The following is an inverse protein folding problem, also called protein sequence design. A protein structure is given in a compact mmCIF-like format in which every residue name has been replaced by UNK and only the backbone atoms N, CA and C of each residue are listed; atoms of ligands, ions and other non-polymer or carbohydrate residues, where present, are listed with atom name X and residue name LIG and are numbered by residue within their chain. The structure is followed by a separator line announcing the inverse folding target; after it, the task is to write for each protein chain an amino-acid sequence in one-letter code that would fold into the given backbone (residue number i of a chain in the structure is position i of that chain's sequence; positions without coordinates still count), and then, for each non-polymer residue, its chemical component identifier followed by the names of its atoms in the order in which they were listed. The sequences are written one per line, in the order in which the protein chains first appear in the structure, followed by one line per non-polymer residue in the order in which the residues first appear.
data_IF_212147996446
#
_entry.id   IF_212147996446
#
_cell.length_a   1.000
_cell.length_b   1.000
_cell.length_c   1.000
_cell.angle_alpha   90.00
_cell.angle_beta   90.00
_cell.angle_gamma   90.00
#
_symmetry.space_group_name_H-M   'P 1'
#
loop_
_entity.id
_entity.type
_entity.pdbx_description
1 polymer ?
#
# COMPACT_ATOMS: atom_id res chain seq x y z
N UNK A 1 -55.22 11.53 10.68
CA UNK A 1 -54.44 12.13 9.10
C UNK A 1 -53.58 11.18 8.45
N UNK A 2 -53.99 10.03 7.45
CA UNK A 2 -53.65 9.08 6.79
C UNK A 2 -52.10 9.85 5.64
N UNK A 3 -51.29 9.36 5.77
CA UNK A 3 -50.41 9.74 4.58
C UNK A 3 -49.40 8.28 4.33
N UNK A 4 -49.76 7.86 3.61
CA UNK A 4 -48.60 6.61 3.30
C UNK A 4 -47.59 7.62 2.51
N UNK A 5 -46.28 6.89 2.18
CA UNK A 5 -45.41 6.86 1.26
C UNK A 5 -44.85 5.73 1.12
N UNK A 6 -45.29 4.64 -0.13
CA UNK A 6 -44.49 3.69 -0.93
C UNK A 6 -43.49 4.20 -1.01
N UNK A 7 -42.20 3.71 -0.34
CA UNK A 7 -40.67 4.11 -1.22
C UNK A 7 -40.55 2.54 -1.48
N UNK A 8 -40.95 2.64 -2.94
CA UNK A 8 -40.05 0.83 -4.15
C UNK A 8 -39.29 1.98 -5.02
N UNK A 9 -38.16 1.92 -5.01
CA UNK A 9 -37.04 2.01 -5.63
C UNK A 9 -36.37 0.72 -5.69
N UNK A 10 -36.67 -0.40 -6.40
CA UNK A 10 -35.43 -1.35 -6.79
C UNK A 10 -34.57 -0.98 -7.67
N UNK A 11 -33.22 -0.99 -7.31
CA UNK A 11 -32.18 -1.12 -8.43
C UNK A 11 -31.01 -1.61 -8.32
N UNK A 12 -30.79 -2.97 -9.09
CA UNK A 12 -29.88 -3.30 -9.57
C UNK A 12 -28.59 -3.43 -8.43
N UNK A 13 -28.79 -5.12 -8.65
CA UNK A 13 -27.28 -5.90 -8.11
C UNK A 13 -26.27 -4.86 -8.75
N UNK A 14 -25.17 -4.62 -7.35
CA UNK A 14 -24.03 -4.30 -8.19
C UNK A 14 -22.98 -5.51 -7.85
N UNK A 15 -23.21 -7.02 -8.82
CA UNK A 15 -21.88 -7.52 -8.67
C UNK A 15 -20.96 -7.28 -8.94
N UNK A 16 -19.94 -6.03 -8.13
CA UNK A 16 -18.92 -6.02 -8.15
C UNK A 16 -17.68 -7.22 -8.18
N UNK A 17 -17.09 -6.99 -9.43
CA UNK A 17 -16.32 -8.38 -9.21
C UNK A 17 -15.14 -8.21 -7.95
N UNK A 18 -15.18 -8.93 -7.09
CA UNK A 18 -14.38 -8.86 -6.27
C UNK A 18 -12.90 -9.55 -6.72
N UNK A 19 -12.20 -8.43 -7.68
CA UNK A 19 -11.30 -8.05 -9.27
C UNK A 19 -10.41 -7.34 -7.96
N UNK A 20 -9.56 -7.02 -7.51
CA UNK A 20 -8.50 -8.50 -7.32
C UNK A 20 -7.91 -7.90 -5.89
N UNK A 21 -7.86 -8.56 -5.09
CA UNK A 21 -6.86 -9.24 -3.74
C UNK A 21 -5.96 -9.73 -4.73
N UNK A 22 -4.84 -9.30 -5.46
CA UNK A 22 -3.58 -9.19 -6.35
C UNK A 22 -2.49 -8.54 -5.91
N UNK A 23 -1.97 -9.02 -4.90
CA UNK A 23 -0.75 -8.66 -4.63
C UNK A 23 0.13 -8.85 -5.93
N UNK A 24 -0.36 -8.29 -7.28
CA UNK A 24 0.75 -7.53 -8.20
C UNK A 24 1.54 -6.14 -8.02
N UNK A 25 2.99 -6.58 -7.83
CA UNK A 25 3.47 -5.61 -8.02
C UNK A 25 3.12 -4.47 -8.94
N UNK A 26 2.27 -3.15 -8.46
CA UNK A 26 1.71 -2.07 -9.54
C UNK A 26 3.07 -1.78 -10.17
N UNK A 27 3.22 -1.31 -11.45
CA UNK A 27 4.42 -1.02 -11.92
C UNK A 27 4.41 1.11 -12.05
N UNK A 28 4.71 0.96 -10.79
CA UNK A 28 4.69 2.61 -10.58
C UNK A 28 6.45 3.01 -10.93
N UNK A 29 6.12 4.28 -11.49
CA UNK A 29 6.92 4.90 -12.00
C UNK A 29 6.85 6.60 -11.74
N UNK A 30 7.86 7.28 -11.19
CA UNK A 30 7.75 8.69 -11.23
C UNK A 30 8.77 9.32 -9.99
N UNK A 31 8.70 10.46 -9.53
CA UNK A 31 9.23 10.69 -8.52
C UNK A 31 9.09 10.50 -7.33
N UNK A 32 10.21 10.05 -6.67
CA UNK A 32 10.22 9.52 -4.74
C UNK A 32 10.04 11.02 -4.08
N UNK A 33 9.01 11.49 -3.74
CA UNK A 33 8.81 12.63 -2.92
C UNK A 33 8.66 12.55 -1.12
N UNK A 34 8.65 11.03 -0.84
CA UNK A 34 9.19 10.88 0.90
C UNK A 34 9.38 9.29 0.64
N UNK A 35 9.75 9.07 1.76
CA UNK A 35 10.47 7.90 2.16
C UNK A 35 10.45 7.04 3.91
N UNK A 36 9.60 5.98 3.84
CA UNK A 36 9.08 5.50 5.20
C UNK A 36 9.80 4.34 5.76
N UNK A 37 10.06 4.23 6.79
CA UNK A 37 10.83 2.57 7.56
C UNK A 37 9.56 3.07 8.46
N UNK A 38 9.48 1.18 8.94
CA UNK A 38 8.55 0.73 9.80
C UNK A 38 9.16 -0.57 10.32
N UNK A 39 9.34 -0.38 11.60
CA UNK A 39 10.12 -1.38 12.35
C UNK A 39 9.21 -2.51 13.49
N UNK A 40 8.59 -3.66 12.94
CA UNK A 40 7.97 -4.36 14.15
C UNK A 40 8.20 -5.35 14.54
N UNK A 41 8.22 -5.89 15.79
CA UNK A 41 8.73 -6.67 16.57
C UNK A 41 7.59 -7.28 17.34
N UNK A 42 7.15 -8.57 16.38
CA UNK A 42 6.17 -10.04 17.00
C UNK A 42 6.73 -10.42 18.15
N UNK A 43 6.50 -10.69 19.41
CA UNK A 43 6.84 -12.08 19.98
C UNK A 43 5.71 -13.00 20.46
N UNK A 44 5.67 -14.18 19.42
CA UNK A 44 5.31 -15.52 19.78
C UNK A 44 5.73 -16.17 20.81
N UNK A 45 4.55 -16.81 22.02
CA UNK A 45 5.03 -17.84 23.18
C UNK A 45 4.19 -19.10 22.33
N UNK A 46 5.01 -20.56 22.18
CA UNK A 46 4.44 -21.99 22.26
C UNK A 46 5.02 -22.87 22.91
N UNK A 47 4.37 -23.53 23.04
CA UNK A 47 4.65 -24.57 24.09
C UNK A 47 5.91 -24.11 25.62
N UNK A 48 5.32 -22.92 26.15
CA UNK A 48 6.40 -22.40 26.76
C UNK A 48 7.52 -21.51 26.59
N UNK A 49 8.07 -21.91 25.48
CA UNK A 49 8.98 -21.46 24.45
C UNK A 49 8.70 -20.14 24.05
N UNK A 50 9.17 -18.74 24.30
CA UNK A 50 8.97 -17.29 23.35
C UNK A 50 9.70 -17.01 22.56
N UNK A 51 9.68 -16.96 21.04
CA UNK A 51 10.85 -16.24 20.05
C UNK A 51 9.96 -15.00 19.68
N UNK A 52 10.82 -14.57 19.96
CA UNK A 52 10.96 -12.91 18.98
C UNK A 52 11.37 -12.72 17.49
N UNK A 53 10.28 -12.35 16.46
CA UNK A 53 10.88 -11.80 15.32
C UNK A 53 10.89 -10.95 15.06
N UNK A 54 11.22 -9.81 14.23
CA UNK A 54 11.41 -8.01 14.32
C UNK A 54 11.28 -8.40 12.81
N UNK A 55 10.57 -7.14 11.96
CA UNK A 55 10.95 -7.46 10.39
C UNK A 55 11.15 -5.71 9.94
N UNK A 56 11.69 -5.62 8.87
CA UNK A 56 11.93 -4.10 8.73
C UNK A 56 10.93 -3.64 7.24
N UNK A 57 10.19 -2.66 7.14
CA UNK A 57 9.43 -2.88 5.83
C UNK A 57 9.72 -1.32 5.88
N UNK A 58 10.42 -0.77 4.37
CA UNK A 58 10.66 -0.14 3.70
C UNK A 58 9.98 0.55 2.40
N UNK A 59 9.35 1.78 1.97
CA UNK A 59 8.23 2.71 1.72
C UNK A 59 8.99 3.27 0.88
N UNK A 60 8.23 3.43 -0.47
CA UNK A 60 8.63 5.20 -1.40
C UNK A 60 7.54 5.26 -1.42
N UNK A 61 7.23 6.77 -1.63
CA UNK A 61 5.66 7.56 -1.82
C UNK A 61 6.18 8.11 -3.34
N UNK A 62 5.79 7.45 -4.46
CA UNK A 62 5.94 8.02 -5.48
C UNK A 62 5.28 8.95 -6.51
N UNK A 63 5.75 10.21 -6.36
CA UNK A 63 4.70 10.98 -7.40
C UNK A 63 4.44 10.40 -9.17
N UNK A 64 3.40 10.13 -9.33
CA UNK A 64 3.60 9.60 -10.93
C UNK A 64 3.15 10.99 -11.69
N UNK A 65 3.46 10.58 -12.93
CA UNK A 65 3.31 11.69 -14.26
C UNK A 65 1.70 12.45 -13.99
N UNK A 66 0.84 11.76 -13.58
CA UNK A 66 -0.67 12.39 -13.71
C UNK A 66 -0.94 13.49 -12.30
N UNK A 67 0.45 13.45 -11.70
CA UNK A 67 0.50 14.04 -10.07
C UNK A 67 -0.43 13.08 -8.74
N UNK A 68 -0.75 11.86 -9.32
CA UNK A 68 -1.27 11.12 -8.09
C UNK A 68 0.29 10.83 -7.22
N UNK A 69 -0.64 10.04 -6.03
CA UNK A 69 0.82 9.91 -5.10
C UNK A 69 0.43 8.71 -4.93
N UNK A 70 1.56 7.36 -5.20
CA UNK A 70 1.21 5.87 -4.77
C UNK A 70 2.61 5.43 -4.02
N UNK A 71 1.91 4.68 -2.65
CA UNK A 71 2.95 4.33 -1.88
C UNK A 71 3.60 2.48 -2.41
N UNK A 72 4.84 2.12 -2.47
CA UNK A 72 5.37 1.03 -3.01
C UNK A 72 6.69 0.73 -1.44
N UNK A 73 6.16 -0.46 -1.54
CA UNK A 73 6.95 -1.57 -0.89
C UNK A 73 8.26 -1.69 -1.80
N UNK A 74 9.44 -1.99 -1.13
CA UNK A 74 10.43 -2.15 -1.39
C UNK A 74 11.44 -2.67 -1.02
N UNK A 75 12.42 -3.37 -1.31
CA UNK A 75 13.94 -3.90 -0.32
C UNK A 75 14.38 -3.17 0.17
N UNK A 76 15.13 -3.05 1.52
CA UNK A 76 15.65 -2.45 2.13
C UNK A 76 17.35 -1.99 0.71
N UNK A 77 17.38 -2.73 0.22
CA UNK A 77 18.53 -2.29 -1.23
C UNK A 77 18.12 -1.32 -1.78
N UNK A 78 16.75 -1.10 -2.24
CA UNK A 78 16.11 -0.41 -3.40
C UNK A 78 15.59 0.76 -2.17
N UNK A 79 15.19 0.84 -1.34
CA UNK A 79 15.59 1.87 -0.25
C UNK A 79 16.81 3.06 -0.45
N UNK A 80 17.52 1.68 0.17
CA UNK A 80 18.94 2.64 0.32
C UNK A 80 19.14 3.21 -1.18
N UNK A 81 18.86 2.76 -2.38
CA UNK A 81 19.13 2.99 -3.72
C UNK A 81 18.36 4.84 -3.49
N UNK A 82 16.89 4.86 -3.45
CA UNK A 82 16.59 6.06 -3.68
C UNK A 82 16.71 6.91 -2.94
N UNK A 83 16.56 8.60 -2.74
CA UNK A 83 16.79 9.56 -2.58
C UNK A 83 15.38 10.68 -3.23
N UNK A 84 14.69 11.30 -2.12
CA UNK A 84 13.70 12.00 -2.48
C UNK A 84 13.78 13.16 -3.90
N UNK A 85 13.23 13.15 -4.66
CA UNK A 85 13.38 13.87 -6.28
C UNK A 85 13.90 12.86 -6.76
N UNK A 86 14.71 11.92 -6.81
CA UNK A 86 14.99 10.54 -7.48
C UNK A 86 13.72 9.82 -8.25
N UNK A 87 14.15 9.69 -9.70
CA UNK A 87 13.05 8.76 -10.57
C UNK A 87 13.06 7.01 -10.03
N UNK A 88 12.41 6.40 -9.67
CA UNK A 88 11.42 5.90 -9.49
C UNK A 88 10.88 4.65 -10.66
N UNK A 89 11.56 3.33 -11.07
CA UNK A 89 11.79 2.45 -9.92
C UNK A 89 13.60 2.57 -10.18
N UNK A 90 14.14 2.82 -10.45
CA UNK A 90 16.02 2.91 -10.76
C UNK A 90 16.48 3.93 -9.91
N UNK A 91 16.67 4.20 -8.79
CA UNK A 91 17.47 5.37 -8.13
C UNK A 91 18.51 5.10 -8.01
N UNK A 92 19.48 5.42 -6.57
CA UNK A 92 20.80 5.83 -6.35
C UNK A 92 21.81 6.64 -7.53
N UNK A 93 20.59 7.25 -8.02
CA UNK A 93 21.02 8.31 -9.04
C UNK A 93 20.12 9.56 -8.48
N UNK A 94 20.81 10.66 -8.29
CA UNK A 94 19.86 11.74 -8.03
C UNK A 94 20.06 12.03 -9.87
#
# INVERSE_FOLDING_TARGET
MKRALAILVTAAALTAPLTACSSQSKHVSGTVIDKETDHECKTKKKNGKRTRSCHTEYELTIRTKSGDKEEVDVSSSAYDNCAEGASYPKCSKG
#
